data_IF_032385140941
#
_entry.id   IF_032385140941
#
_cell.length_a   1.000
_cell.length_b   1.000
_cell.length_c   1.000
_cell.angle_alpha   90.00
_cell.angle_beta   90.00
_cell.angle_gamma   90.00
#
_symmetry.space_group_name_H-M   'P 1'
#
loop_
_entity.id
_entity.type
_entity.pdbx_description
1 polymer ?
#
# COMPACT_ATOMS: atom_id res chain seq x y z
N UNK A 1 -28.77 1.93 8.29
CA UNK A 1 -28.18 1.47 8.37
C UNK A 1 -26.90 1.87 8.68
N UNK A 2 -26.76 1.80 8.69
CA UNK A 2 -25.58 2.37 8.52
C UNK A 2 -25.00 1.84 8.32
N UNK A 3 -24.57 2.47 8.30
CA UNK A 3 -23.68 1.92 7.30
C UNK A 3 -22.29 1.62 7.57
N UNK A 4 -22.22 0.12 8.11
CA UNK A 4 -21.51 -0.07 8.93
C UNK A 4 -20.36 -0.39 8.16
N UNK A 5 -20.44 0.02 6.20
CA UNK A 5 -19.48 -0.30 5.37
C UNK A 5 -18.73 1.52 5.67
N UNK A 6 -18.90 1.86 6.44
CA UNK A 6 -17.68 3.21 6.00
C UNK A 6 -16.38 2.87 6.19
N UNK A 7 -15.96 3.53 5.24
CA UNK A 7 -14.85 3.39 4.98
C UNK A 7 -14.29 4.69 3.72
N UNK A 8 -13.42 4.97 3.61
CA UNK A 8 -12.78 6.56 2.88
C UNK A 8 -12.14 6.18 1.69
N UNK A 9 -12.28 5.07 1.26
CA UNK A 9 -11.68 4.09 0.10
C UNK A 9 -11.75 4.97 -1.16
N UNK A 10 -12.89 5.04 -1.36
CA UNK A 10 -13.35 5.86 -2.94
C UNK A 10 -12.76 7.06 -2.59
N UNK A 11 -12.82 8.03 -1.48
CA UNK A 11 -12.44 9.02 -1.54
C UNK A 11 -10.92 9.50 -1.35
N UNK A 12 -10.09 8.52 -1.00
CA UNK A 12 -8.62 8.53 -1.25
C UNK A 12 -7.97 8.37 -2.16
N UNK A 13 -6.84 8.46 -2.63
CA UNK A 13 -6.33 7.94 -4.22
C UNK A 13 -4.69 8.07 -3.13
N UNK A 14 -3.99 7.13 -4.00
CA UNK A 14 -2.13 6.74 -4.21
C UNK A 14 -1.97 8.06 -3.89
N UNK A 15 -0.05 8.58 -3.32
CA UNK A 15 -0.02 9.35 -3.28
C UNK A 15 1.55 9.09 -3.29
N UNK A 16 2.54 10.07 -3.58
CA UNK A 16 4.11 9.78 -3.53
C UNK A 16 4.67 10.59 -2.20
N UNK A 17 4.70 9.84 -0.83
CA UNK A 17 5.32 10.55 0.21
C UNK A 17 6.83 11.16 -0.12
N UNK A 18 6.53 12.49 0.27
CA UNK A 18 8.14 13.20 -0.05
C UNK A 18 8.12 14.18 0.51
N UNK A 19 7.69 13.95 1.90
CA UNK A 19 8.32 14.68 2.61
C UNK A 19 7.78 13.69 4.17
N UNK A 20 8.38 13.91 5.31
CA UNK A 20 8.65 13.34 6.66
C UNK A 20 7.30 13.48 7.47
N UNK A 21 6.38 14.33 7.19
CA UNK A 21 5.09 15.01 8.08
C UNK A 21 4.19 14.00 7.32
N UNK A 22 4.35 13.95 5.58
CA UNK A 22 3.10 13.37 5.00
C UNK A 22 3.13 11.67 5.72
N UNK A 23 4.72 11.40 5.80
CA UNK A 23 4.86 10.06 6.12
C UNK A 23 3.87 9.93 7.51
N UNK A 24 4.96 10.68 8.51
CA UNK A 24 4.00 10.36 9.69
C UNK A 24 2.11 10.34 9.74
N UNK A 25 1.33 11.41 8.96
CA UNK A 25 0.27 11.36 8.73
C UNK A 25 -0.29 10.10 8.19
N UNK A 26 0.18 9.19 6.79
CA UNK A 26 -0.62 8.27 6.62
C UNK A 26 0.07 6.94 7.55
N UNK A 27 1.16 7.02 8.07
CA UNK A 27 0.96 6.00 9.31
C UNK A 27 0.42 5.72 10.01
N UNK A 28 0.25 7.48 10.67
CA UNK A 28 -0.98 6.65 11.59
C UNK A 28 -2.73 6.56 11.20
N UNK A 29 -2.91 6.88 9.96
CA UNK A 29 -3.61 6.57 9.54
C UNK A 29 -4.27 5.28 9.14
N UNK A 30 -3.20 4.92 8.85
CA UNK A 30 -3.45 3.10 8.14
C UNK A 30 -3.03 2.43 9.81
N UNK A 31 -2.35 2.72 10.58
CA UNK A 31 -2.56 2.07 12.64
C UNK A 31 -3.69 1.99 12.53
N UNK A 32 -4.01 3.44 12.69
CA UNK A 32 -6.01 3.86 13.42
C UNK A 32 -6.66 3.01 12.24
N UNK A 33 -6.69 2.97 11.06
CA UNK A 33 -8.07 1.89 10.57
C UNK A 33 -7.50 0.45 10.88
N UNK A 34 -6.11 -0.09 11.39
CA UNK A 34 -5.94 -1.70 11.23
C UNK A 34 -6.49 -1.72 12.98
N UNK A 35 -6.45 -0.88 14.14
CA UNK A 35 -6.78 -0.70 15.04
C UNK A 35 -8.60 -0.68 15.43
N UNK A 36 -8.97 0.33 14.29
CA UNK A 36 -10.46 0.33 14.12
C UNK A 36 -10.88 -1.00 13.48
N UNK A 37 -10.51 -2.07 13.06
CA UNK A 37 -10.77 -2.68 12.05
C UNK A 37 -11.37 -2.81 11.44
N UNK A 38 -11.03 -1.50 10.49
CA UNK A 38 -11.29 -1.49 9.10
C UNK A 38 -10.57 -1.81 7.96
N UNK A 39 -9.22 -1.57 8.04
CA UNK A 39 -8.38 -2.08 7.34
C UNK A 39 -8.15 -3.93 8.31
N UNK A 40 -7.24 -4.85 7.02
CA UNK A 40 -6.14 -5.85 7.77
C UNK A 40 -4.86 -5.64 7.37
N UNK A 41 -3.87 -5.81 8.24
CA UNK A 41 -2.52 -6.05 7.56
C UNK A 41 -2.35 -7.27 7.01
N UNK A 42 -2.27 -7.37 6.04
CA UNK A 42 -1.59 -8.62 5.28
C UNK A 42 -0.51 -8.65 4.73
N UNK A 43 0.22 -10.05 4.31
CA UNK A 43 1.58 -10.35 4.10
C UNK A 43 2.04 -9.16 2.56
N UNK A 44 3.31 -9.08 2.70
CA UNK A 44 3.83 -8.60 0.99
C UNK A 44 4.31 -9.90 0.64
N UNK A 45 4.06 -10.00 -0.43
CA UNK A 45 3.98 -11.47 -1.35
C UNK A 45 4.42 -11.08 -2.85
N UNK A 46 4.35 -9.86 -3.01
CA UNK A 46 4.90 -9.50 -4.36
C UNK A 46 5.75 -8.54 -4.46
N UNK A 47 6.70 -7.96 -5.48
CA UNK A 47 7.57 -6.95 -4.97
C UNK A 47 6.63 -5.86 -6.07
N UNK A 48 6.95 -4.52 -5.43
CA UNK A 48 6.75 -3.68 -6.57
C UNK A 48 7.12 -3.35 -7.56
N UNK A 49 8.70 -3.63 -7.62
CA UNK A 49 9.37 -3.50 -8.41
C UNK A 49 10.48 -4.68 -8.91
N UNK A 50 10.53 -5.06 -10.16
CA UNK A 50 12.05 -5.57 -10.18
C UNK A 50 13.10 -5.62 -11.30
N UNK A 51 12.65 -4.38 -12.39
CA UNK A 51 13.67 -3.87 -13.12
C UNK A 51 12.41 -3.77 -14.36
N UNK A 52 13.13 -2.83 -15.14
CA UNK A 52 12.18 -2.80 -16.19
C UNK A 52 12.00 -3.94 -17.52
N UNK A 53 10.89 -4.11 -18.03
CA UNK A 53 10.61 -5.23 -18.43
C UNK A 53 10.64 -6.52 -18.23
N UNK A 54 10.92 -6.49 -17.20
CA UNK A 54 11.59 -7.75 -16.29
C UNK A 54 10.59 -8.47 -15.36
N UNK A 55 9.89 -9.92 -15.25
CA UNK A 55 9.08 -10.37 -14.94
C UNK A 55 9.59 -10.78 -13.33
N UNK A 56 8.49 -10.89 -12.07
CA UNK A 56 9.30 -11.37 -10.92
C UNK A 56 9.53 -12.74 -10.65
N UNK A 57 8.92 -13.42 -11.71
CA UNK A 57 10.01 -14.74 -12.06
C UNK A 57 11.49 -14.97 -12.68
N UNK A 58 11.78 -14.30 -13.08
CA UNK A 58 12.89 -13.73 -14.12
C UNK A 58 14.04 -13.45 -12.88
N UNK A 59 13.80 -12.79 -12.28
CA UNK A 59 14.46 -11.72 -11.31
C UNK A 59 14.89 -12.63 -9.98
N UNK A 60 16.52 -12.54 -9.27
CA UNK A 60 16.65 -13.07 -8.25
C UNK A 60 15.65 -12.07 -7.10
N UNK A 61 15.53 -13.03 -5.92
CA UNK A 61 14.86 -12.22 -4.63
C UNK A 61 15.77 -10.66 -4.18
N UNK A 62 16.95 -11.22 -4.29
CA UNK A 62 18.16 -9.57 -4.08
C UNK A 62 17.93 -8.72 -4.87
N UNK A 63 17.15 -8.62 -5.88
CA UNK A 63 17.30 -7.35 -6.87
C UNK A 63 15.58 -7.53 -6.94
N UNK A 64 14.65 -7.72 -6.48
CA UNK A 64 13.27 -7.08 -6.30
C UNK A 64 13.05 -6.21 -4.84
N UNK A 65 12.22 -5.12 -5.22
CA UNK A 65 11.82 -3.89 -3.91
C UNK A 65 10.76 -4.19 -3.81
N UNK A 66 10.76 -4.56 -2.39
CA UNK A 66 8.95 -5.31 -1.89
C UNK A 66 8.86 -4.00 -0.63
N UNK A 67 7.29 -3.25 -0.76
CA UNK A 67 6.78 -2.66 0.07
C UNK A 67 7.19 -3.02 1.59
N UNK A 68 6.83 -2.32 2.41
CA UNK A 68 6.86 -2.26 3.97
C UNK A 68 5.80 -2.60 4.37
N UNK A 69 4.40 -2.18 3.29
CA UNK A 69 3.34 -2.87 4.06
C UNK A 69 2.03 -3.00 3.17
N UNK A 70 1.11 -3.70 3.02
CA UNK A 70 0.04 -4.18 2.93
C UNK A 70 -0.97 -3.74 3.52
N UNK A 71 -2.03 -2.99 3.51
CA UNK A 71 -3.40 -3.23 4.11
C UNK A 71 -4.69 -3.97 2.88
N UNK A 72 -5.52 -4.68 3.32
CA UNK A 72 -6.64 -4.46 2.66
C UNK A 72 -8.07 -3.97 3.65
N UNK A 73 -8.84 -3.37 2.90
CA UNK A 73 -9.97 -2.99 3.54
C UNK A 73 -11.20 -4.14 3.68
N UNK A 74 -11.52 -4.48 4.87
CA UNK A 74 -12.46 -5.15 5.23
C UNK A 74 -13.94 -4.49 4.82
N UNK A 75 -14.59 -3.38 4.50
CA UNK A 75 -15.36 -2.83 3.95
C UNK A 75 -15.57 -2.95 2.70
N UNK A 76 -14.79 -2.63 1.86
CA UNK A 76 -15.23 -2.69 0.29
C UNK A 76 -13.67 -4.02 -0.53
N UNK A 77 -12.57 -4.45 0.36
CA UNK A 77 -11.77 -5.03 -0.44
C UNK A 77 -10.81 -4.52 -1.16
N UNK A 78 -10.77 -3.08 -1.03
CA UNK A 78 -10.00 -2.44 -1.83
C UNK A 78 -8.64 -2.46 -0.78
N UNK A 79 -6.89 -2.86 -1.71
CA UNK A 79 -5.72 -3.29 -1.20
C UNK A 79 -4.90 -2.15 -1.62
N UNK A 80 -4.30 -1.56 -0.75
CA UNK A 80 -3.55 -0.68 0.18
C UNK A 80 -2.11 -0.58 -0.23
N UNK A 81 -1.03 -0.49 -0.70
CA UNK A 81 0.57 -0.86 -0.81
C UNK A 81 0.86 0.25 0.37
N UNK A 82 2.05 0.62 0.72
CA UNK A 82 2.38 1.73 1.48
C UNK A 82 3.61 1.22 1.76
N UNK A 83 4.70 2.10 1.12
CA UNK A 83 6.31 2.32 0.86
C UNK A 83 6.61 3.25 1.54
N UNK A 84 7.37 2.83 2.64
CA UNK A 84 8.01 3.83 3.97
C UNK A 84 9.44 4.73 2.74
N UNK A 85 9.06 5.98 3.13
CA UNK A 85 10.24 6.52 2.37
C UNK A 85 11.46 6.39 3.40
N UNK A 86 12.72 6.43 2.14
CA UNK A 86 13.85 6.70 2.71
C UNK A 86 14.88 7.69 2.41
N UNK A 87 14.66 8.70 2.84
CA UNK A 87 15.21 10.02 2.48
C UNK A 87 16.64 10.72 1.63
N UNK A 88 17.41 10.57 0.31
CA UNK A 88 16.10 11.06 -0.65
C UNK A 88 15.19 10.13 -1.15
N UNK A 89 15.24 9.21 -0.93
CA UNK A 89 14.52 8.21 -1.85
C UNK A 89 12.96 8.62 -1.40
N UNK A 90 12.13 8.45 -1.95
CA UNK A 90 10.70 8.52 -1.73
C UNK A 90 10.09 7.48 -1.74
N UNK A 91 8.56 7.62 -0.42
CA UNK A 91 7.88 6.16 -0.70
C UNK A 91 6.55 7.02 -1.08
N UNK A 92 5.84 6.11 -1.33
CA UNK A 92 4.10 6.19 -2.60
C UNK A 92 3.57 5.06 -0.96
N UNK A 93 2.39 5.67 -1.84
CA UNK A 93 1.08 4.61 -0.86
C UNK A 93 0.19 4.32 -2.68
N UNK A 94 0.01 3.02 -2.57
CA UNK A 94 -0.82 2.94 -3.99
C UNK A 94 -2.23 2.03 -3.90
N UNK A 95 -3.06 2.27 -4.51
CA UNK A 95 -4.62 1.92 -4.12
C UNK A 95 -5.17 0.77 -5.70
N UNK A 96 -5.32 -0.46 -5.05
CA UNK A 96 -6.07 -1.33 -5.73
C UNK A 96 -7.73 -1.47 -5.52
N UNK A 97 -8.57 -1.00 -6.40
CA UNK A 97 -10.19 -0.70 -6.02
C UNK A 97 -10.04 -2.28 -6.13
N UNK A 98 -10.02 -3.01 -6.93
CA UNK A 98 -10.55 -4.51 -7.26
C UNK A 98 -9.74 -5.46 -6.52
N UNK A 99 -9.30 -4.83 -5.41
CA UNK A 99 -8.15 -6.00 -4.79
C UNK A 99 -7.34 -6.57 -4.73
N UNK A 100 -6.95 -6.27 -6.47
CA UNK A 100 -5.73 -7.18 -6.64
C UNK A 100 -4.47 -6.52 -7.18
N UNK A 101 -3.36 -6.92 -6.97
CA UNK A 101 -2.07 -6.56 -6.58
C UNK A 101 -1.58 -6.37 -8.19
N UNK A 102 -1.01 -5.36 -8.80
CA UNK A 102 -0.16 -5.36 -9.87
C UNK A 102 1.10 -4.42 -9.10
N UNK A 103 2.33 -5.15 -10.20
CA UNK A 103 3.26 -4.38 -9.72
C UNK A 103 3.83 -3.00 -10.88
N UNK A 104 4.27 -2.30 -10.10
CA UNK A 104 4.73 -1.26 -10.69
C UNK A 104 5.69 -1.34 -12.17
N UNK A 105 5.38 -0.55 -12.90
CA UNK A 105 6.27 -0.44 -13.94
C UNK A 105 7.04 0.59 -14.43
#
# INVERSE_FOLDING_TARGET
>A
MVSMNQCDCDERIGIEINSFELYEELRKFFEYQVQEGVFCDIPVESPYFCGYGLKPEEVKDEFKWYADKWYKCKCCGTLWEFQYPDFPAKGFVRKFSDGKYRIKE
#
